data_IF_970033095817
#
_entry.id   IF_970033095817
#
_cell.length_a   1.000
_cell.length_b   1.000
_cell.length_c   1.000
_cell.angle_alpha   90.00
_cell.angle_beta   90.00
_cell.angle_gamma   90.00
#
_symmetry.space_group_name_H-M   'P 1'
#
loop_
_entity.id
_entity.type
_entity.pdbx_description
1 polymer ?
#
# COMPACT_ATOMS: atom_id res chain seq x y z
N UNK A 1 -6.03 -7.30 -11.26
CA UNK A 1 -4.57 -7.43 -11.31
C UNK A 1 -4.33 -8.87 -10.56
N UNK A 2 -3.22 -9.05 -10.94
CA UNK A 2 -2.48 -10.46 -10.67
C UNK A 2 -2.64 -10.87 -8.84
N UNK A 3 -4.20 -11.61 -8.73
CA UNK A 3 -4.21 -11.95 -7.34
C UNK A 3 -4.56 -10.80 -6.17
N UNK A 4 -4.74 -9.26 -6.83
CA UNK A 4 -4.97 -8.16 -6.03
C UNK A 4 -6.27 -7.47 -6.39
N UNK A 5 -7.25 -7.88 -5.33
CA UNK A 5 -8.50 -7.20 -6.35
C UNK A 5 -8.84 -5.59 -6.12
N UNK A 6 -8.14 -5.26 -5.19
CA UNK A 6 -8.50 -3.89 -4.55
C UNK A 6 -6.95 -3.51 -4.37
N UNK A 7 -7.17 -2.15 -4.20
CA UNK A 7 -5.42 -0.83 -3.38
C UNK A 7 -5.82 0.15 -3.81
N UNK A 8 -4.83 1.12 -3.44
CA UNK A 8 -4.75 2.61 -3.37
C UNK A 8 -2.94 2.96 -3.46
N UNK A 9 -2.81 3.66 -4.63
CA UNK A 9 -1.44 4.75 -4.74
C UNK A 9 -1.50 6.04 -3.72
N UNK A 10 -1.04 6.33 -2.50
CA UNK A 10 -0.36 7.91 -1.78
C UNK A 10 0.38 8.36 -2.39
N UNK A 11 0.31 9.79 -2.50
CA UNK A 11 1.05 10.27 -2.32
C UNK A 11 1.49 11.85 -1.56
N UNK A 12 3.02 11.73 -0.96
CA UNK A 12 3.14 12.46 0.39
C UNK A 12 2.66 13.64 0.12
N UNK A 13 1.84 14.58 0.80
CA UNK A 13 1.67 15.86 0.52
C UNK A 13 2.82 16.40 1.54
N UNK A 14 3.39 17.42 1.30
CA UNK A 14 4.54 17.73 2.32
C UNK A 14 3.81 19.09 3.36
N UNK A 15 3.13 19.53 2.46
CA UNK A 15 2.60 21.30 3.22
C UNK A 15 1.35 20.14 4.36
N UNK A 16 0.46 19.54 3.91
CA UNK A 16 -0.67 18.69 5.18
C UNK A 16 0.14 17.69 5.83
N UNK A 17 1.73 17.47 5.61
CA UNK A 17 1.73 16.20 6.09
C UNK A 17 1.44 15.17 6.09
N UNK A 18 0.63 14.79 5.09
CA UNK A 18 -0.63 13.53 4.84
C UNK A 18 -0.23 12.51 3.87
N UNK A 19 -0.39 11.21 3.73
CA UNK A 19 -0.59 10.74 2.62
C UNK A 19 -1.90 10.93 1.90
N UNK A 20 -1.98 11.07 1.04
CA UNK A 20 -3.64 11.63 -0.21
C UNK A 20 -3.57 10.58 -0.94
N UNK A 21 -4.81 9.85 -0.84
CA UNK A 21 -5.47 9.17 -2.20
C UNK A 21 -5.11 9.66 -3.61
N UNK A 22 -4.30 9.11 -4.69
CA UNK A 22 -4.27 9.59 -5.96
C UNK A 22 -4.73 8.79 -7.15
N UNK A 23 -4.66 7.37 -6.74
CA UNK A 23 -5.05 6.49 -7.57
C UNK A 23 -5.71 5.27 -7.16
N UNK A 24 -6.73 5.06 -7.03
CA UNK A 24 -7.41 3.61 -7.10
C UNK A 24 -7.07 2.59 -7.84
N UNK A 25 -6.98 1.34 -7.28
CA UNK A 25 -6.94 0.17 -8.01
C UNK A 25 -7.58 -1.14 -7.55
N UNK A 26 -8.10 -1.33 -9.25
CA UNK A 26 -9.26 -2.26 -8.45
C UNK A 26 -11.05 -1.86 -8.92
N UNK A 27 -11.32 -2.40 -7.59
CA UNK A 27 -12.78 -2.62 -7.89
C UNK A 27 -13.38 -1.75 -6.70
N UNK A 28 -12.23 -0.99 -5.70
CA UNK A 28 -12.69 -0.33 -4.54
C UNK A 28 -12.99 1.00 -4.60
N UNK A 29 -13.72 1.91 -3.93
CA UNK A 29 -14.56 2.99 -4.28
C UNK A 29 -13.18 3.91 -3.82
N UNK A 30 -13.31 5.00 -4.19
CA UNK A 30 -12.31 6.30 -3.70
C UNK A 30 -12.86 6.54 -2.41
N UNK A 31 -13.91 7.21 -1.84
CA UNK A 31 -14.41 6.99 -0.69
C UNK A 31 -14.12 5.91 0.43
N UNK A 32 -13.37 4.82 0.17
CA UNK A 32 -13.50 4.10 1.02
C UNK A 32 -10.98 4.13 1.32
N UNK A 33 -11.08 4.93 1.28
CA UNK A 33 -9.29 5.42 1.07
C UNK A 33 -9.02 6.68 1.15
N UNK A 34 -9.34 6.88 2.60
CA UNK A 34 -9.21 8.77 3.12
C UNK A 34 -7.84 9.10 3.45
N UNK A 35 -7.61 10.47 3.35
CA UNK A 35 -6.29 11.00 3.57
C UNK A 35 -5.92 10.29 5.41
N UNK A 36 -5.06 10.48 4.89
CA UNK A 36 -3.60 9.20 6.44
C UNK A 36 -2.61 10.63 6.51
N UNK A 37 -2.90 11.09 7.75
CA UNK A 37 -2.16 12.14 8.22
C UNK A 37 -0.33 11.68 9.15
N UNK A 38 0.38 11.79 8.36
CA UNK A 38 1.91 11.72 9.11
C UNK A 38 2.30 12.15 10.44
N UNK A 39 1.06 12.19 11.13
CA UNK A 39 2.04 12.72 12.76
C UNK A 39 3.19 12.02 13.15
N UNK A 40 4.14 12.47 13.58
CA UNK A 40 5.53 11.45 14.16
C UNK A 40 5.17 11.40 15.72
N UNK A 41 4.18 12.00 16.20
CA UNK A 41 3.18 11.79 17.74
C UNK A 41 2.33 10.63 17.68
N UNK A 42 2.13 9.90 16.12
CA UNK A 42 0.95 8.99 16.19
C UNK A 42 1.59 7.85 16.60
N UNK A 43 1.44 7.12 17.83
CA UNK A 43 2.18 5.93 18.34
C UNK A 43 1.41 4.61 17.77
N UNK A 44 -0.02 5.08 16.84
CA UNK A 44 -0.74 4.03 16.14
C UNK A 44 -0.45 2.99 15.48
N UNK A 45 -0.40 1.92 15.71
CA UNK A 45 -0.03 0.91 14.85
C UNK A 45 -1.18 1.38 13.10
N UNK A 46 -0.30 2.24 12.62
CA UNK A 46 -1.31 2.59 11.05
C UNK A 46 -0.01 2.28 10.27
N UNK A 47 -1.03 1.22 9.23
CA UNK A 47 -0.14 0.65 7.94
C UNK A 47 0.41 1.62 7.50
N UNK A 48 0.22 2.74 6.68
CA UNK A 48 0.27 3.45 5.43
C UNK A 48 1.74 4.40 6.33
N UNK A 49 1.36 5.50 7.43
CA UNK A 49 2.79 5.86 7.89
C UNK A 49 4.36 5.01 8.40
N UNK A 50 3.72 3.96 8.79
CA UNK A 50 4.52 2.93 8.55
C UNK A 50 5.34 2.47 7.37
N UNK A 51 4.63 1.98 6.06
CA UNK A 51 4.82 1.74 5.16
C UNK A 51 6.03 3.21 4.70
N UNK A 52 5.47 4.43 4.65
CA UNK A 52 5.30 4.98 4.03
C UNK A 52 7.16 5.84 5.27
N UNK A 53 7.43 5.26 6.37
CA UNK A 53 8.59 5.50 6.79
C UNK A 53 9.61 4.12 6.71
N UNK A 54 9.15 2.83 6.78
CA UNK A 54 9.64 1.38 6.91
C UNK A 54 10.84 1.51 5.24
N UNK A 55 11.66 0.60 5.40
CA UNK A 55 12.35 0.33 4.12
C UNK A 55 12.04 -1.27 3.45
N UNK A 56 11.17 -1.40 3.93
CA UNK A 56 10.43 -3.11 3.54
C UNK A 56 9.33 -3.01 3.75
N UNK A 57 8.28 -4.03 2.64
CA UNK A 57 6.93 -3.60 2.70
C UNK A 57 6.29 -4.00 3.67
N UNK A 58 5.31 -3.25 4.49
CA UNK A 58 4.52 -3.65 5.72
C UNK A 58 3.26 -4.62 5.23
N UNK A 59 2.96 -6.25 5.69
CA UNK A 59 2.12 -6.79 5.18
C UNK A 59 1.39 -6.61 6.34
N UNK A 60 0.16 -6.93 6.86
CA UNK A 60 -1.04 -6.50 7.93
C UNK A 60 -1.97 -7.82 7.28
N UNK A 61 -2.64 -8.53 8.29
CA UNK A 61 -3.68 -9.23 7.98
C UNK A 61 -4.67 -8.61 9.01
N UNK A 62 -5.78 -8.08 8.17
CA UNK A 62 -7.25 -7.33 9.24
C UNK A 62 -7.52 -8.71 9.19
N UNK A 63 -7.97 -9.14 11.04
CA UNK A 63 -9.44 -9.62 11.33
C UNK A 63 -9.87 -9.21 11.32
N UNK A 64 -11.19 -8.79 10.35
CA UNK A 64 -12.14 -8.22 11.36
C UNK A 64 -13.18 -9.13 10.39
N UNK A 65 -14.10 -9.97 11.11
CA UNK A 65 -15.11 -10.91 10.66
C UNK A 65 -14.53 -12.14 10.21
N UNK A 66 -15.37 -12.81 8.89
CA UNK A 66 -15.20 -13.84 8.27
C UNK A 66 -14.68 -14.12 7.19
N UNK A 67 -13.43 -12.72 6.82
CA UNK A 67 -12.97 -12.67 5.81
C UNK A 67 -11.75 -11.65 6.36
N UNK A 68 -10.28 -12.68 6.25
CA UNK A 68 -9.04 -12.08 6.51
C UNK A 68 -8.67 -11.37 5.22
N UNK A 69 -8.49 -10.17 5.03
CA UNK A 69 -7.74 -9.21 4.56
C UNK A 69 -6.47 -8.92 4.59
N UNK A 70 -5.64 -9.56 3.77
CA UNK A 70 -4.41 -9.57 3.75
C UNK A 70 -4.06 -7.94 3.02
N UNK A 71 -3.16 -7.57 3.49
CA UNK A 71 -3.21 -5.85 3.07
C UNK A 71 -1.52 -5.89 3.03
N UNK A 72 -0.67 -5.51 2.02
CA UNK A 72 0.57 -5.53 1.63
C UNK A 72 0.92 -3.59 1.14
N UNK A 73 1.98 -2.73 1.96
CA UNK A 73 2.08 -1.74 1.67
C UNK A 73 3.50 -1.53 1.49
N UNK A 74 4.01 -0.74 0.61
CA UNK A 74 5.68 -0.33 0.50
C UNK A 74 5.85 1.50 -0.05
N UNK A 75 6.93 1.97 0.32
CA UNK A 75 6.44 3.08 -0.06
C UNK A 75 7.43 3.19 -1.25
N UNK A 76 7.06 3.91 -2.40
CA UNK A 76 7.86 4.36 -3.81
C UNK A 76 8.07 5.58 -3.91
N UNK A 77 9.17 5.54 -4.96
CA UNK A 77 10.13 6.70 -4.64
C UNK A 77 11.95 6.58 -3.98
N UNK A 78 12.47 7.08 -5.33
CA UNK A 78 14.06 6.49 -4.94
C UNK A 78 14.86 7.39 -3.83
N UNK A 79 15.09 8.67 -4.41
CA UNK A 79 15.74 9.29 -3.13
C UNK A 79 15.01 10.27 -2.17
N UNK A 80 14.26 10.84 -2.59
CA UNK A 80 12.67 11.52 -2.00
C UNK A 80 11.57 10.21 -1.91
N UNK A 81 10.93 9.72 -0.85
CA UNK A 81 9.83 9.12 -0.42
C UNK A 81 8.42 10.61 -1.31
N UNK A 82 8.05 9.10 -2.18
CA UNK A 82 6.70 9.76 -3.65
C UNK A 82 5.66 9.34 -2.28
N UNK A 83 5.22 8.59 -2.13
CA UNK A 83 4.66 7.99 -1.86
C UNK A 83 3.89 6.44 -1.29
N UNK A 84 3.27 5.76 -0.96
CA UNK A 84 3.03 5.05 -0.58
C UNK A 84 1.93 3.96 -1.45
N UNK A 85 2.30 2.58 -2.15
CA UNK A 85 1.33 1.66 -2.84
C UNK A 85 0.56 0.70 -1.68
N UNK A 86 -0.17 0.35 -1.47
CA UNK A 86 -0.97 -0.13 -0.93
C UNK A 86 -2.03 -1.41 -1.89
N UNK A 87 -1.48 -2.67 -1.50
CA UNK A 87 -2.81 -3.45 -2.49
C UNK A 87 -3.29 -4.28 -0.94
N UNK A 88 -4.41 -5.09 -1.88
CA UNK A 88 -5.41 -6.03 -1.16
C UNK A 88 -5.08 -7.18 -1.43
N UNK A 89 -4.49 -8.24 -0.77
CA UNK A 89 -4.35 -9.59 -1.04
C UNK A 89 -5.72 -10.72 -1.17
N UNK A 90 -6.05 -11.08 -2.93
CA UNK A 90 -7.24 -11.91 -2.60
C UNK A 90 -7.08 -13.32 -1.64
N UNK A 91 -7.72 -13.80 -1.41
CA UNK A 91 -7.90 -15.48 -0.57
C UNK A 91 -7.12 -16.37 -1.08
N UNK A 92 -6.90 -16.65 -2.51
CA UNK A 92 -6.18 -17.61 -3.21
C UNK A 92 -4.71 -17.04 -2.89
N UNK A 93 -4.42 -15.75 -3.63
CA UNK A 93 -3.15 -15.41 -3.62
C UNK A 93 -2.49 -15.39 -2.42
N UNK A 94 -3.42 -15.27 -1.59
CA UNK A 94 -2.72 -15.77 -0.12
C UNK A 94 -2.39 -16.93 0.77
N UNK A 95 -3.59 -18.16 0.15
CA UNK A 95 -3.45 -19.90 0.30
C UNK A 95 -2.14 -20.37 -0.57
N UNK A 96 -1.55 -19.61 -1.30
CA UNK A 96 -0.42 -20.20 -2.39
C UNK A 96 0.75 -19.98 -1.89
N UNK A 97 0.83 -18.78 -0.81
CA UNK A 97 1.49 -18.55 0.24
C UNK A 97 2.78 -16.71 0.14
N UNK A 98 3.01 -16.66 1.25
CA UNK A 98 3.46 -15.06 1.23
C UNK A 98 4.93 -14.89 0.30
N UNK A 99 5.63 -15.79 -0.28
CA UNK A 99 6.83 -15.71 -0.82
C UNK A 99 6.48 -15.07 -2.07
N UNK A 100 5.35 -16.48 -2.53
CA UNK A 100 4.75 -15.45 -4.45
C UNK A 100 3.73 -14.41 -4.32
N UNK A 101 2.63 -13.94 -2.93
CA UNK A 101 2.18 -12.73 -3.02
C UNK A 101 3.13 -11.59 -3.02
N UNK A 102 4.31 -11.74 -2.25
CA UNK A 102 5.50 -10.54 -2.45
C UNK A 102 5.96 -10.58 -3.34
N UNK A 103 5.92 -11.48 -4.01
CA UNK A 103 7.07 -11.53 -5.18
C UNK A 103 6.25 -10.74 -6.38
N UNK A 104 4.80 -11.25 -6.57
CA UNK A 104 3.80 -10.18 -7.80
C UNK A 104 3.83 -8.97 -7.26
N UNK A 105 4.03 -8.49 -6.05
CA UNK A 105 3.59 -6.86 -5.45
C UNK A 105 5.11 -6.92 -5.63
N UNK A 106 6.08 -7.30 -5.50
CA UNK A 106 7.02 -6.16 -6.41
C UNK A 106 7.10 -5.64 -7.46
N UNK A 107 6.67 -6.92 -8.36
CA UNK A 107 6.82 -6.75 -9.35
C UNK A 107 5.51 -5.23 -9.54
N UNK A 108 4.28 -5.48 -9.51
CA UNK A 108 3.82 -4.27 -9.67
C UNK A 108 4.25 -3.04 -9.26
N UNK A 109 5.16 -3.01 -7.82
CA UNK A 109 4.98 -1.88 -7.79
C UNK A 109 6.30 -0.96 -8.05
N UNK A 110 7.45 -2.15 -8.82
CA UNK A 110 8.34 -1.86 -9.78
C UNK A 110 7.67 -0.86 -10.92
N UNK A 111 7.32 -1.97 -11.58
CA UNK A 111 6.09 -1.11 -12.74
C UNK A 111 5.72 -0.09 -13.02
N UNK A 112 4.87 0.57 -11.16
CA UNK A 112 4.42 1.69 -11.17
C UNK A 112 5.71 2.32 -11.43
N UNK A 113 6.57 2.61 -10.19
CA UNK A 113 7.45 3.18 -10.63
C UNK A 113 8.61 3.44 -11.75
N UNK A 114 8.22 2.62 -12.29
CA UNK A 114 9.11 2.78 -14.01
C UNK A 114 7.95 3.71 -14.91
N UNK A 115 6.62 3.20 -14.71
CA UNK A 115 5.28 4.41 -15.04
C UNK A 115 5.81 5.48 -15.08
N UNK A 116 6.24 6.07 -13.88
CA UNK A 116 6.24 7.15 -12.89
C UNK A 116 7.43 8.01 -13.23
N UNK A 117 8.08 7.28 -13.85
CA UNK A 117 9.45 7.38 -13.96
C UNK A 117 10.27 8.15 -12.56
N UNK A 118 10.01 7.34 -11.69
CA UNK A 118 10.47 7.65 -10.29
C UNK A 118 11.80 7.40 -10.17
N UNK A 119 12.24 6.71 -10.95
CA UNK A 119 13.75 6.40 -11.08
C UNK A 119 14.83 7.42 -11.03
#
# INVERSE_FOLDING_TARGET
LAGFPAGCAYVFDPSSNALVPRLVVGVAEPDEYPVVHCSPLDSGDQLLPRAFRGTAPVVRQNAWGQSSTVVIADAFGHIQRAGVLMLEAAPDLVQRGNAEMVSVYKALHQALIDCLKLT
#
